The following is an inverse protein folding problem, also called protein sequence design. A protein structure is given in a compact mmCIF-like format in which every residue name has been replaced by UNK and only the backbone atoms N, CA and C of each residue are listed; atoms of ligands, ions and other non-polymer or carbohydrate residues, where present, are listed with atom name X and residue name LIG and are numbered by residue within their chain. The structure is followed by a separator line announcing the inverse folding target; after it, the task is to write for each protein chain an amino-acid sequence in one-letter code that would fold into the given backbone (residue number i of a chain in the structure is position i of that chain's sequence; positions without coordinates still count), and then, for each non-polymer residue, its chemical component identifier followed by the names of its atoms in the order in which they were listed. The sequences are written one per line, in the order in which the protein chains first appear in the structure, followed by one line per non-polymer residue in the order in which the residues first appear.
data_IF_473187243121
#
_entry.id   IF_473187243121
#
_cell.length_a   1.000
_cell.length_b   1.000
_cell.length_c   1.000
_cell.angle_alpha   90.00
_cell.angle_beta   90.00
_cell.angle_gamma   90.00
#
_symmetry.space_group_name_H-M   'P 1'
#
loop_
_entity.id
_entity.type
_entity.pdbx_description
1 polymer ?
#
# COMPACT_ATOMS: atom_id res chain seq x y z
N UNK A 1 -21.34 -17.98 7.28
CA UNK A 1 -21.41 -17.47 5.88
C UNK A 1 -20.86 -16.35 5.63
N UNK A 2 -19.44 -16.72 4.97
CA UNK A 2 -19.21 -15.34 3.93
C UNK A 2 -19.89 -14.77 2.79
N UNK A 3 -20.00 -13.42 2.93
CA UNK A 3 -20.66 -12.74 1.54
C UNK A 3 -19.14 -12.18 1.03
N UNK A 4 -19.05 -12.43 -0.36
CA UNK A 4 -18.68 -11.44 -1.32
C UNK A 4 -18.80 -10.74 -2.28
N UNK A 5 -18.15 -9.33 -2.78
CA UNK A 5 -19.06 -9.04 -3.65
C UNK A 5 -17.66 -8.91 -4.87
N UNK A 6 -17.39 -9.06 -5.90
CA UNK A 6 -16.59 -9.23 -6.98
C UNK A 6 -17.67 -8.18 -8.09
N UNK A 7 -16.27 -8.04 -9.18
CA UNK A 7 -16.73 -6.90 -10.26
C UNK A 7 -15.31 -6.72 -11.01
N UNK A 8 -15.53 -7.60 -12.46
CA UNK A 8 -14.27 -7.38 -13.45
C UNK A 8 -14.78 -6.52 -14.30
N UNK A 9 -13.56 -5.54 -14.42
CA UNK A 9 -13.47 -4.96 -15.99
C UNK A 9 -13.43 -5.45 -17.60
N UNK A 10 -13.85 -5.21 -19.15
CA UNK A 10 -13.35 -6.03 -19.93
C UNK A 10 -11.65 -5.92 -20.23
N UNK A 11 -10.81 -6.49 -20.58
CA UNK A 11 -9.68 -6.92 -21.20
C UNK A 11 -9.58 -5.88 -22.67
N UNK A 12 -9.04 -4.62 -22.39
CA UNK A 12 -9.21 -3.67 -23.14
C UNK A 12 -7.35 -3.00 -22.94
N UNK A 13 -6.88 -3.09 -23.96
CA UNK A 13 -5.39 -2.69 -24.42
C UNK A 13 -4.65 -1.71 -23.64
N UNK A 14 -5.55 -0.87 -23.18
CA UNK A 14 -5.28 0.56 -22.24
C UNK A 14 -5.08 -0.41 -20.95
N UNK A 15 -4.81 -1.43 -20.31
CA UNK A 15 -4.56 -1.98 -19.35
C UNK A 15 -2.95 -2.56 -19.29
N UNK A 16 -2.71 -2.90 -20.35
CA UNK A 16 -1.35 -3.07 -20.73
C UNK A 16 0.22 -2.50 -20.64
N UNK A 17 -0.17 -0.96 -20.26
CA UNK A 17 0.64 0.09 -19.65
C UNK A 17 0.80 -0.51 -18.07
N UNK A 18 -0.20 -0.68 -17.50
CA UNK A 18 -0.02 -1.41 -16.26
C UNK A 18 0.20 -2.47 -16.21
N UNK A 19 0.27 -3.39 -16.92
CA UNK A 19 0.54 -4.69 -16.80
C UNK A 19 1.70 -4.95 -16.79
N UNK A 20 2.41 -4.00 -17.96
CA UNK A 20 4.26 -4.21 -18.52
C UNK A 20 5.17 -3.75 -17.49
N UNK A 21 4.35 -2.66 -16.86
CA UNK A 21 4.97 -2.18 -15.86
C UNK A 21 5.17 -2.90 -14.26
N UNK A 22 3.90 -3.45 -13.68
CA UNK A 22 4.00 -4.09 -12.64
C UNK A 22 3.63 -5.70 -12.47
N UNK A 23 3.84 -6.47 -13.91
CA UNK A 23 4.21 -7.77 -14.18
C UNK A 23 5.51 -7.85 -14.83
N UNK A 24 6.06 -8.51 -14.18
CA UNK A 24 7.62 -9.63 -14.94
C UNK A 24 7.47 -10.99 -15.49
N UNK A 25 7.70 -11.37 -16.83
CA UNK A 25 7.29 -13.00 -16.71
C UNK A 25 5.86 -13.75 -15.99
N UNK A 26 5.20 -12.52 -15.79
CA UNK A 26 3.75 -13.04 -15.07
C UNK A 26 3.65 -13.01 -13.74
N UNK A 27 4.62 -12.76 -12.83
CA UNK A 27 4.79 -12.15 -11.55
C UNK A 27 4.68 -11.00 -11.41
N UNK A 28 4.10 -10.59 -10.73
CA UNK A 28 3.85 -9.59 -9.79
C UNK A 28 4.91 -8.73 -9.52
N UNK A 29 5.53 -7.36 -9.63
CA UNK A 29 7.02 -6.90 -9.06
C UNK A 29 6.29 -5.64 -8.68
N UNK A 30 7.40 -5.13 -7.68
CA UNK A 30 7.33 -3.16 -7.78
C UNK A 30 8.31 -2.96 -8.68
N UNK A 31 7.73 -1.89 -9.61
CA UNK A 31 8.44 -1.19 -10.35
C UNK A 31 9.72 -0.44 -10.17
N UNK A 32 10.70 -0.42 -10.68
CA UNK A 32 11.62 0.61 -10.33
C UNK A 32 11.48 2.40 -10.26
N UNK A 33 10.41 2.52 -10.91
CA UNK A 33 9.98 4.21 -10.95
C UNK A 33 8.56 4.05 -10.39
N UNK A 34 8.55 3.35 -9.52
CA UNK A 34 7.20 3.47 -8.26
C UNK A 34 7.37 4.84 -7.59
N UNK A 35 8.66 5.55 -7.50
CA UNK A 35 8.76 6.75 -6.90
C UNK A 35 7.76 7.64 -7.73
N UNK A 36 7.60 7.59 -8.86
CA UNK A 36 7.11 9.17 -9.55
C UNK A 36 5.90 7.95 -9.76
N UNK A 37 5.20 7.08 -9.71
CA UNK A 37 4.00 6.45 -9.78
C UNK A 37 3.21 6.67 -8.61
N UNK A 38 3.92 6.02 -7.82
CA UNK A 38 3.09 5.95 -6.37
C UNK A 38 2.30 7.61 -6.11
N UNK A 39 1.22 7.86 -6.26
CA UNK A 39 0.66 9.18 -5.49
C UNK A 39 -0.08 9.34 -4.29
N UNK A 40 -0.33 10.32 -3.55
CA UNK A 40 -1.38 10.05 -2.16
C UNK A 40 -2.63 9.51 -2.57
N UNK A 41 -3.57 9.74 -4.12
CA UNK A 41 -4.68 8.53 -4.44
C UNK A 41 -3.89 7.39 -4.48
N UNK A 42 -3.48 7.13 -5.11
CA UNK A 42 -2.66 5.69 -5.13
C UNK A 42 -1.86 5.09 -3.46
N UNK A 43 -1.83 5.78 -2.60
CA UNK A 43 -1.62 5.55 -1.18
C UNK A 43 -2.83 4.99 -0.27
N UNK A 44 -3.88 5.87 -0.64
CA UNK A 44 -4.99 5.86 -0.05
C UNK A 44 -5.64 4.63 -0.78
N UNK A 45 -5.98 4.35 -1.80
CA UNK A 45 -6.29 2.91 -2.52
C UNK A 45 -5.33 1.96 -1.88
N UNK A 46 -4.17 1.93 -1.81
CA UNK A 46 -3.31 0.79 -1.22
C UNK A 46 -3.63 0.52 0.38
N UNK A 47 -3.45 1.37 1.17
CA UNK A 47 -4.54 1.41 2.82
C UNK A 47 -5.67 0.88 2.52
N UNK A 48 -6.64 0.92 1.93
CA UNK A 48 -8.20 0.51 1.82
C UNK A 48 -7.84 -0.86 1.72
N UNK A 49 -7.03 -1.49 0.52
CA UNK A 49 -6.74 -3.01 0.04
C UNK A 49 -6.44 -3.46 1.40
N UNK A 50 -5.01 -3.20 1.40
CA UNK A 50 -3.74 -3.90 2.28
C UNK A 50 -3.52 -2.96 3.33
N UNK A 51 -3.51 -2.14 3.56
CA UNK A 51 -3.72 -1.34 5.14
C UNK A 51 -4.80 -1.83 6.03
N UNK A 52 -3.85 -2.07 7.70
CA UNK A 52 -4.21 -2.81 8.90
C UNK A 52 -3.96 -1.48 10.12
N UNK A 53 -4.95 -1.20 10.44
CA UNK A 53 -4.64 -0.27 11.95
C UNK A 53 -4.68 -1.46 13.10
N UNK A 54 -3.45 -0.98 13.49
CA UNK A 54 -3.27 -1.53 15.19
C UNK A 54 -3.54 -0.64 16.53
N UNK A 55 -4.79 -0.80 17.18
CA UNK A 55 -5.17 0.35 18.07
C UNK A 55 -4.13 0.11 19.08
N UNK A 56 -3.36 -1.08 19.33
CA UNK A 56 -2.84 -1.07 20.60
C UNK A 56 -1.13 -0.18 20.42
N UNK A 57 -1.16 0.10 19.18
CA UNK A 57 0.25 0.76 18.43
C UNK A 57 0.35 2.16 18.24
N UNK A 58 -1.03 2.31 17.55
CA UNK A 58 -1.29 3.38 17.07
C UNK A 58 -0.66 3.76 15.47
N UNK A 59 -0.64 2.50 14.79
CA UNK A 59 -0.13 2.12 13.45
C UNK A 59 -0.35 1.87 12.73
N UNK A 60 -0.25 2.12 11.52
CA UNK A 60 -0.73 1.60 10.11
C UNK A 60 0.11 0.44 9.50
N UNK A 61 -0.46 -0.48 9.48
CA UNK A 61 0.87 -1.45 8.56
C UNK A 61 0.26 -1.49 7.36
N UNK A 62 0.79 -2.14 6.01
CA UNK A 62 -0.20 -2.68 5.17
C UNK A 62 0.86 -4.14 4.27
N UNK A 63 0.36 -4.80 3.95
CA UNK A 63 0.64 -6.58 3.76
C UNK A 63 0.95 -6.84 2.60
N UNK A 64 2.65 -6.34 3.14
CA UNK A 64 3.23 -6.30 1.78
C UNK A 64 3.77 -8.12 1.42
N UNK A 65 2.93 -9.31 2.24
CA UNK A 65 3.51 -10.33 2.19
C UNK A 65 4.16 -11.44 1.13
N UNK A 66 3.43 -10.49 0.10
CA UNK A 66 3.34 -11.21 -1.42
C UNK A 66 4.88 -10.80 -2.35
N UNK A 67 5.21 -9.60 -1.70
CA UNK A 67 6.71 -8.98 -2.68
C UNK A 67 7.92 -9.62 -2.18
N UNK A 68 8.80 -9.56 -2.84
CA UNK A 68 10.34 -9.77 -2.32
C UNK A 68 10.89 -8.96 -1.39
N UNK A 69 11.61 -8.93 -0.80
CA UNK A 69 12.72 -8.11 -0.12
C UNK A 69 13.01 -6.71 -0.26
N UNK A 70 13.82 -6.82 -1.06
CA UNK A 70 14.20 -5.79 -2.20
C UNK A 70 13.22 -4.95 -2.87
N UNK A 71 11.93 -5.35 -3.39
CA UNK A 71 10.40 -4.55 -3.75
C UNK A 71 10.13 -3.86 -2.13
N UNK A 72 10.03 -4.10 -1.15
CA UNK A 72 9.17 -3.97 0.42
C UNK A 72 10.68 -2.91 0.93
N UNK A 73 11.77 -2.94 0.66
CA UNK A 73 12.93 -2.33 0.79
C UNK A 73 12.63 -0.94 -0.41
N UNK A 74 12.13 -1.12 -1.39
CA UNK A 74 11.92 0.03 -2.17
C UNK A 74 10.34 0.65 -1.74
N UNK A 75 10.00 -0.03 -1.38
CA UNK A 75 8.56 0.74 -1.14
C UNK A 75 8.45 1.56 0.09
N UNK A 76 9.55 1.40 0.78
CA UNK A 76 10.23 1.40 2.51
C UNK A 76 10.22 3.07 2.06
N UNK A 77 11.50 2.93 1.08
CA UNK A 77 11.90 4.36 0.59
C UNK A 77 11.81 5.63 -0.04
N UNK A 78 10.31 4.83 -0.93
CA UNK A 78 9.35 5.70 -1.09
C UNK A 78 8.60 6.71 -0.51
N UNK A 79 7.77 5.75 0.48
CA UNK A 79 7.26 5.86 1.83
C UNK A 79 7.92 7.58 2.40
N UNK A 80 9.26 7.12 2.89
CA UNK A 80 9.90 7.87 3.17
C UNK A 80 10.81 9.23 2.74
N UNK A 81 10.71 9.10 1.38
CA UNK A 81 11.75 10.20 0.81
C UNK A 81 10.64 10.88 0.24
N UNK A 82 9.26 10.67 -0.44
CA UNK A 82 8.33 10.82 -1.07
C UNK A 82 6.69 11.24 -0.14
N UNK A 83 6.85 10.88 1.08
CA UNK A 83 5.62 11.49 1.58
C UNK A 83 6.19 11.38 3.32
N UNK A 84 7.55 11.40 3.32
CA UNK A 84 7.80 11.86 4.89
C UNK A 84 7.13 10.86 5.83
N UNK A 85 7.09 9.58 5.92
CA UNK A 85 6.44 8.97 6.12
C UNK A 85 7.58 8.01 6.67
N UNK A 86 7.98 7.67 8.37
CA UNK A 86 8.73 7.07 9.20
C UNK A 86 8.30 5.71 9.00
N UNK A 87 8.67 4.55 8.00
CA UNK A 87 8.27 2.91 8.31
C UNK A 87 9.47 2.45 9.34
N UNK A 88 9.03 0.85 8.78
CA UNK A 88 10.33 -0.07 9.49
C UNK A 88 9.43 -1.26 8.83
N UNK A 89 10.66 -2.21 7.98
CA UNK A 89 9.79 -3.76 7.88
C UNK A 89 9.86 -4.20 8.88
N UNK A 90 8.85 -5.27 8.97
CA UNK A 90 8.56 -5.94 10.12
C UNK A 90 8.77 -7.49 9.49
N UNK A 91 9.20 -8.69 9.70
CA UNK A 91 8.74 -9.95 9.32
C UNK A 91 7.71 -10.69 9.84
N UNK A 92 7.05 -11.12 8.86
CA UNK A 92 5.82 -12.28 9.00
C UNK A 92 6.22 -13.27 8.14
N UNK A 93 6.00 -14.56 8.53
CA UNK A 93 6.29 -15.50 8.19
C UNK A 93 7.33 -15.96 7.09
N UNK A 94 7.18 -15.96 5.95
CA UNK A 94 8.26 -15.88 4.42
C UNK A 94 8.18 -14.68 3.99
N UNK A 95 7.23 -13.71 4.35
CA UNK A 95 7.45 -12.19 3.74
C UNK A 95 7.86 -11.08 5.61
N UNK A 96 7.68 -10.36 4.64
CA UNK A 96 7.67 -8.81 5.06
C UNK A 96 6.90 -7.70 5.11
N UNK A 97 5.81 -7.08 5.86
CA UNK A 97 5.04 -5.91 6.19
C UNK A 97 5.80 -4.98 6.64
N UNK A 98 5.35 -3.52 5.78
CA UNK A 98 5.25 -2.22 6.41
C UNK A 98 4.64 -1.89 7.47
N UNK A 99 5.42 -1.40 8.31
CA UNK A 99 4.90 -0.24 9.16
C UNK A 99 5.19 0.59 9.22
N UNK A 100 3.90 1.56 9.36
CA UNK A 100 4.33 3.03 9.20
C UNK A 100 3.81 3.48 10.55
N UNK A 101 5.10 4.29 11.44
CA UNK A 101 4.98 4.66 13.14
C UNK A 101 3.99 5.14 13.16
N UNK A 102 3.92 5.38 14.51
CA UNK A 102 2.58 6.17 14.80
C UNK A 102 3.52 7.49 14.60
N UNK A 103 4.78 8.15 14.96
CA UNK A 103 4.94 9.11 14.84
C UNK A 103 4.49 10.23 13.13
N UNK A 104 4.17 9.15 12.36
CA UNK A 104 3.78 9.54 11.01
C UNK A 104 2.19 9.66 10.91
N UNK A 105 1.32 9.10 11.52
CA UNK A 105 0.26 8.93 11.70
C UNK A 105 -0.86 10.05 11.31
N UNK A 106 -0.33 11.13 11.75
CA UNK A 106 -1.11 12.55 11.68
C UNK A 106 -0.46 12.84 10.08
N UNK A 107 0.64 13.21 9.84
CA UNK A 107 1.23 13.07 7.85
C UNK A 107 0.46 12.21 7.38
N UNK A 108 0.48 11.17 7.52
CA UNK A 108 -0.13 10.26 6.95
C UNK A 108 -1.92 10.73 6.52
N UNK A 109 -2.53 10.25 7.73
CA UNK A 109 -4.09 10.93 7.68
C UNK A 109 -4.27 12.18 7.03
N UNK A 110 -3.28 13.26 7.05
CA UNK A 110 -3.57 14.42 6.39
C UNK A 110 -3.60 14.28 5.17
N UNK A 111 -2.33 13.35 4.37
CA UNK A 111 -2.37 13.31 2.84
C UNK A 111 -3.43 12.33 2.36
N UNK A 112 -3.51 11.20 2.99
CA UNK A 112 -4.90 10.10 2.22
C UNK A 112 -6.01 10.63 2.78
N UNK A 113 -6.52 11.18 4.02
CA UNK A 113 -7.90 11.01 3.90
C UNK A 113 -8.86 11.76 3.22
N UNK A 114 -8.14 13.00 2.24
CA UNK A 114 -9.08 13.52 1.54
C UNK A 114 -9.25 12.68 0.24
N UNK A 115 -8.55 11.22 -0.02
CA UNK A 115 -8.84 10.23 -1.50
C UNK A 115 -9.44 9.18 -0.69
N UNK A 116 -9.92 9.35 0.84
CA UNK A 116 -10.31 7.86 1.33
C UNK A 116 -11.87 7.79 1.53
N UNK A 117 -12.92 6.88 0.70
CA UNK A 117 -14.19 6.97 1.34
C UNK A 117 -14.37 6.58 2.64
N UNK A 118 -15.40 7.01 3.05
CA UNK A 118 -15.40 7.06 4.89
C UNK A 118 -15.67 6.05 5.44
N UNK A 119 -16.09 4.78 4.29
CA UNK A 119 -16.28 3.29 4.86
C UNK A 119 -15.23 2.45 5.20
N UNK A 120 -13.62 3.44 4.96
CA UNK A 120 -12.53 3.40 4.91
C UNK A 120 -11.86 3.62 5.71
N UNK A 121 -12.26 4.56 6.68
CA UNK A 121 -11.17 5.39 7.84
C UNK A 121 -10.68 4.58 9.05
N UNK A 122 -11.69 3.79 9.38
CA UNK A 122 -11.10 2.63 10.19
C UNK A 122 -9.91 2.15 9.84
N UNK A 123 -9.59 2.08 8.85
CA UNK A 123 -8.24 1.70 8.47
C UNK A 123 -6.91 2.45 8.50
N UNK A 124 -7.61 4.01 9.17
CA UNK A 124 -6.16 4.44 9.67
C UNK A 124 -6.52 5.39 11.48
N UNK A 125 -7.88 4.39 11.78
CA UNK A 125 -8.34 4.31 13.03
C UNK A 125 -9.12 5.83 13.50
N UNK A 126 -9.51 6.43 12.61
CA UNK A 126 -10.64 6.99 12.79
C UNK A 126 -12.28 6.98 12.38
#
# INVERSE_FOLDING_TARGET
NYSCVSFNTLSLGCFNELYDLFYLSGIKIVPANIFDLLTPLGLAYWISDDGFFSKSNKIVKLCTDSFLESDVDLLIQVLENKFNLECRKEKRGKGFRIVIKNKSLGTLRELVCPHLHSSMLYKLGL
#
